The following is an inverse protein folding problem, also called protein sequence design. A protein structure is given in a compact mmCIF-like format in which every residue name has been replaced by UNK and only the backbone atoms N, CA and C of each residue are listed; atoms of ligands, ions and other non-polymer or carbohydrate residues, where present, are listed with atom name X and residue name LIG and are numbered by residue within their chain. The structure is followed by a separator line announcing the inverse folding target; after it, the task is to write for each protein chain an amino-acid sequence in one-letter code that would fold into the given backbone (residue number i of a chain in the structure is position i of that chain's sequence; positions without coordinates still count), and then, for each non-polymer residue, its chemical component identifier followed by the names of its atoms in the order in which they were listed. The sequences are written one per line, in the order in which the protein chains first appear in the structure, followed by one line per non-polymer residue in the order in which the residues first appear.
data_IF_245165111832
#
_entry.id   IF_245165111832
#
_cell.length_a   1.000
_cell.length_b   1.000
_cell.length_c   1.000
_cell.angle_alpha   90.00
_cell.angle_beta   90.00
_cell.angle_gamma   90.00
#
_symmetry.space_group_name_H-M   'P 1'
#
loop_
_entity.id
_entity.type
_entity.pdbx_description
1 polymer ?
#
# COMPACT_ATOMS: atom_id res chain seq x y z
N UNK A 1 -24.85 8.45 69.96
CA UNK A 1 -24.43 9.77 69.06
C UNK A 1 -23.36 8.46 68.17
N UNK A 2 -24.14 9.13 66.70
CA UNK A 2 -23.10 8.16 65.39
C UNK A 2 -22.76 9.50 64.69
N UNK A 3 -21.39 9.80 64.22
CA UNK A 3 -20.83 10.62 63.48
C UNK A 3 -20.55 10.37 62.17
N UNK A 4 -21.69 10.39 60.97
CA UNK A 4 -21.09 10.06 59.61
C UNK A 4 -20.59 11.21 58.85
N UNK A 5 -19.39 10.54 58.54
CA UNK A 5 -18.37 11.34 57.47
C UNK A 5 -18.95 11.68 55.84
N UNK A 6 -19.19 12.40 55.30
CA UNK A 6 -19.00 11.95 53.57
C UNK A 6 -18.01 12.32 52.72
N UNK A 7 -17.47 11.31 52.53
CA UNK A 7 -16.56 11.31 51.23
C UNK A 7 -16.75 11.65 50.01
N UNK A 8 -16.29 13.06 49.77
CA UNK A 8 -16.37 14.17 48.86
C UNK A 8 -15.73 13.08 47.64
N UNK A 9 -16.42 12.35 46.77
CA UNK A 9 -15.61 11.98 45.62
C UNK A 9 -15.48 12.92 44.79
N UNK A 10 -13.73 13.87 44.61
CA UNK A 10 -14.21 14.58 43.72
C UNK A 10 -13.84 13.91 42.03
N UNK A 11 -14.79 13.94 41.43
CA UNK A 11 -14.58 13.82 40.00
C UNK A 11 -13.95 14.61 39.48
N UNK A 12 -12.29 14.84 39.23
CA UNK A 12 -11.46 15.75 38.88
C UNK A 12 -11.57 14.96 37.14
N UNK A 13 -12.52 16.11 36.73
CA UNK A 13 -12.67 15.28 34.89
C UNK A 13 -11.51 16.18 34.02
N UNK A 14 -10.21 15.20 33.95
CA UNK A 14 -8.90 15.92 34.07
C UNK A 14 -9.84 16.87 32.40
N UNK A 15 -9.47 18.19 32.50
CA UNK A 15 -9.85 18.70 30.74
C UNK A 15 -8.57 18.49 30.12
N UNK A 16 -8.82 18.06 28.99
CA UNK A 16 -7.41 17.74 28.27
C UNK A 16 -6.89 18.79 27.84
N UNK A 17 -5.60 19.13 28.02
CA UNK A 17 -4.89 20.20 27.87
C UNK A 17 -4.91 20.61 26.27
N UNK A 18 -5.53 21.31 26.28
CA UNK A 18 -5.27 22.30 24.43
C UNK A 18 -4.19 21.54 23.63
N UNK A 19 -4.22 21.35 22.27
CA UNK A 19 -2.81 20.56 21.57
C UNK A 19 -1.93 21.70 21.46
N UNK A 20 -0.89 21.65 21.87
CA UNK A 20 0.36 22.23 21.43
C UNK A 20 0.48 22.84 20.17
N UNK A 21 1.19 23.73 19.43
CA UNK A 21 1.11 24.22 18.47
C UNK A 21 1.78 23.16 17.56
N UNK A 22 3.01 22.61 18.10
CA UNK A 22 3.28 20.91 17.29
C UNK A 22 2.24 20.12 16.74
N UNK A 23 1.41 19.63 17.68
CA UNK A 23 0.17 19.16 17.36
C UNK A 23 -0.80 19.23 16.57
N UNK A 24 -0.76 20.62 16.50
CA UNK A 24 -1.80 21.65 15.61
C UNK A 24 -1.37 22.05 14.50
N UNK A 25 0.32 22.00 13.96
CA UNK A 25 0.94 21.67 12.67
C UNK A 25 1.36 20.59 12.45
N UNK A 26 1.03 19.53 13.00
CA UNK A 26 0.91 17.79 13.09
C UNK A 26 -0.24 17.51 12.23
N UNK A 27 -1.62 17.65 12.83
CA UNK A 27 -2.65 17.43 12.56
C UNK A 27 -3.20 18.25 11.24
N UNK A 28 -2.66 19.77 10.61
CA UNK A 28 -2.74 20.16 9.58
C UNK A 28 -2.44 19.40 8.80
N UNK A 29 -0.95 19.81 8.64
CA UNK A 29 -0.05 18.90 7.45
C UNK A 29 -0.69 17.14 7.41
N UNK A 30 -1.10 16.78 8.26
CA UNK A 30 -1.92 15.25 7.85
C UNK A 30 -3.34 15.59 7.37
N UNK A 31 -4.18 16.32 7.18
CA UNK A 31 -5.13 16.77 7.16
C UNK A 31 -5.18 17.59 5.15
N UNK A 32 -4.25 18.32 4.76
CA UNK A 32 -3.08 18.25 3.55
C UNK A 32 -3.01 16.99 2.84
N UNK A 33 -2.63 16.05 3.72
CA UNK A 33 -2.16 14.67 2.64
C UNK A 33 -3.75 14.39 2.71
N UNK A 34 -4.29 14.16 3.25
CA UNK A 34 -5.40 13.39 3.67
C UNK A 34 -6.41 14.06 2.60
N UNK A 35 -6.42 15.14 2.37
CA UNK A 35 -7.66 16.11 1.70
C UNK A 35 -6.90 15.32 0.04
N UNK A 36 -5.63 15.71 -0.59
CA UNK A 36 -4.93 15.65 -1.39
C UNK A 36 -5.09 14.44 -2.10
N UNK A 37 -5.15 12.79 -1.37
CA UNK A 37 -5.52 11.64 -1.96
C UNK A 37 -6.89 11.55 -2.24
N UNK A 38 -8.16 12.57 -1.93
CA UNK A 38 -9.63 12.31 -2.13
C UNK A 38 -9.51 13.34 -3.00
N UNK A 39 -8.60 14.12 -3.65
CA UNK A 39 -8.92 15.53 -4.65
C UNK A 39 -9.11 14.60 -6.33
N UNK A 40 -10.07 15.12 -7.16
CA UNK A 40 -10.30 14.57 -8.25
C UNK A 40 -9.64 15.89 -9.58
N UNK A 41 -8.65 15.08 -9.82
CA UNK A 41 -7.86 16.23 -10.84
C UNK A 41 -9.05 16.61 -12.19
N UNK A 42 -9.19 17.60 -12.56
CA UNK A 42 -10.13 18.29 -13.16
C UNK A 42 -10.32 18.17 -14.66
N UNK A 43 -8.42 17.19 -15.08
CA UNK A 43 -8.24 16.95 -16.12
C UNK A 43 -9.11 15.21 -16.45
N UNK A 44 -9.55 14.81 -15.18
CA UNK A 44 -9.79 13.31 -15.08
C UNK A 44 -11.49 13.90 -16.09
N UNK A 45 -11.29 12.89 -16.92
CA UNK A 45 -13.14 12.87 -18.24
C UNK A 45 -13.77 11.93 -17.38
N UNK A 46 -14.35 12.87 -16.51
CA UNK A 46 -15.66 12.02 -15.63
C UNK A 46 -16.98 13.36 -16.33
N UNK A 47 -18.39 12.19 -15.87
CA UNK A 47 -19.33 12.78 -16.20
C UNK A 47 -19.70 13.48 -15.22
N UNK A 48 -20.51 15.02 -15.40
CA UNK A 48 -20.94 15.98 -14.16
C UNK A 48 -21.72 15.80 -13.03
N UNK A 49 -22.35 14.59 -13.21
CA UNK A 49 -22.97 14.10 -12.35
C UNK A 49 -22.53 13.74 -11.27
N UNK A 50 -21.65 12.40 -11.98
CA UNK A 50 -20.32 11.51 -10.86
C UNK A 50 -19.69 11.89 -10.56
N UNK A 51 -19.07 13.24 -11.09
CA UNK A 51 -17.97 14.78 -10.17
C UNK A 51 -18.35 14.80 -9.04
N UNK A 52 -19.71 15.23 -9.11
CA UNK A 52 -20.69 16.17 -8.48
C UNK A 52 -20.75 15.17 -7.09
N UNK A 53 -21.29 14.07 -7.39
CA UNK A 53 -21.71 13.14 -5.96
C UNK A 53 -20.22 12.83 -5.84
N UNK A 54 -18.86 12.51 -6.35
CA UNK A 54 -17.74 11.74 -6.15
C UNK A 54 -17.30 12.85 -5.20
N UNK A 55 -17.67 14.33 -5.61
CA UNK A 55 -16.65 15.28 -4.45
C UNK A 55 -17.46 15.08 -3.26
N UNK A 56 -18.82 15.22 -3.55
CA UNK A 56 -19.74 15.18 -1.94
C UNK A 56 -19.12 13.86 -0.48
N UNK A 57 -18.84 12.88 -1.77
CA UNK A 57 -18.60 11.43 -1.07
C UNK A 57 -16.74 11.74 -0.48
N UNK A 58 -16.40 12.31 -0.95
CA UNK A 58 -14.97 12.65 -0.73
C UNK A 58 -15.14 13.57 0.11
N UNK A 59 -15.53 14.69 0.10
CA UNK A 59 -15.89 15.98 1.38
C UNK A 59 -16.02 15.61 2.44
N UNK A 60 -17.36 14.88 2.77
CA UNK A 60 -18.09 13.61 3.77
C UNK A 60 -17.36 13.23 4.28
N UNK A 61 -16.63 12.37 3.62
CA UNK A 61 -15.58 11.15 4.48
C UNK A 61 -14.06 11.57 5.16
N UNK A 62 -13.67 13.13 4.11
CA UNK A 62 -12.79 13.83 5.05
C UNK A 62 -12.93 14.53 6.08
N UNK A 63 -14.28 14.97 6.49
CA UNK A 63 -14.83 15.50 7.76
C UNK A 63 -14.72 14.46 8.92
N UNK A 64 -15.49 13.37 8.74
CA UNK A 64 -15.33 11.88 9.56
C UNK A 64 -14.01 11.64 9.86
N UNK A 65 -12.93 11.77 9.19
CA UNK A 65 -11.26 11.38 8.91
C UNK A 65 -10.75 12.59 10.01
N UNK A 66 -11.10 13.54 9.55
CA UNK A 66 -10.36 14.88 10.04
C UNK A 66 -10.44 15.15 11.94
N UNK A 67 -12.31 14.22 11.95
CA UNK A 67 -12.72 14.63 13.01
C UNK A 67 -11.83 13.21 14.27
N UNK A 68 -10.79 12.12 14.20
CA UNK A 68 -10.45 10.61 14.27
C UNK A 68 -9.31 11.33 14.35
N UNK A 69 -8.52 12.31 13.83
CA UNK A 69 -7.29 12.76 13.94
C UNK A 69 -6.48 12.99 15.19
N UNK A 70 -7.11 14.09 15.99
CA UNK A 70 -7.09 14.65 17.39
C UNK A 70 -6.82 13.00 18.22
N UNK A 71 -7.53 12.20 18.20
CA UNK A 71 -7.62 11.33 19.12
C UNK A 71 -6.74 10.32 18.99
N UNK A 72 -6.23 9.75 17.76
CA UNK A 72 -5.35 9.27 17.17
C UNK A 72 -3.65 9.66 17.72
N UNK A 73 -3.45 11.20 17.55
CA UNK A 73 -2.05 11.74 17.88
C UNK A 73 -2.19 11.56 18.94
N UNK A 74 -3.52 11.95 20.55
CA UNK A 74 -3.15 11.41 22.02
C UNK A 74 -2.86 10.07 22.13
N UNK A 75 -3.22 9.40 21.39
CA UNK A 75 -3.26 7.56 20.97
C UNK A 75 -1.30 7.11 21.02
N UNK A 76 -0.92 8.21 20.22
CA UNK A 76 0.69 8.01 19.94
C UNK A 76 1.58 8.55 21.10
N UNK A 77 1.08 9.92 21.50
CA UNK A 77 1.69 11.00 22.30
C UNK A 77 1.56 10.11 23.70
N UNK A 78 0.15 9.16 23.89
CA UNK A 78 0.77 8.55 25.20
C UNK A 78 1.46 6.94 25.54
N UNK A 79 2.01 7.05 23.66
CA UNK A 79 3.23 5.53 23.45
C UNK A 79 4.01 6.23 23.65
N UNK A 80 4.81 7.03 22.85
CA UNK A 80 5.97 7.94 22.99
C UNK A 80 6.15 8.13 24.26
N UNK A 81 5.27 8.75 25.42
CA UNK A 81 5.59 9.30 26.57
C UNK A 81 6.70 7.80 27.75
N UNK A 82 5.29 6.70 26.85
CA UNK A 82 5.26 5.43 27.90
C UNK A 82 6.62 4.55 27.41
N UNK A 83 7.15 5.21 26.13
CA UNK A 83 8.97 4.36 25.71
C UNK A 83 9.66 4.94 26.44
N UNK A 84 9.77 5.47 27.10
CA UNK A 84 11.02 6.28 27.68
C UNK A 84 12.20 6.46 27.26
N UNK A 85 11.84 7.01 25.47
CA UNK A 85 12.86 7.08 24.23
C UNK A 85 12.47 8.90 24.62
N UNK A 86 13.51 9.60 23.60
CA UNK A 86 13.66 11.29 23.70
C UNK A 86 12.49 11.44 22.20
N UNK A 87 11.43 12.22 22.96
CA UNK A 87 10.27 12.29 22.06
C UNK A 87 10.94 12.90 20.66
N UNK A 88 10.92 12.33 20.07
CA UNK A 88 11.02 13.12 17.69
C UNK A 88 9.81 13.05 18.05
N UNK A 89 9.50 14.50 17.59
CA UNK A 89 7.78 14.91 16.84
C UNK A 89 7.79 14.12 15.60
N UNK A 90 8.85 14.15 14.52
CA UNK A 90 8.39 13.57 13.04
C UNK A 90 8.04 11.96 13.57
N UNK A 91 8.13 11.12 14.98
CA UNK A 91 7.98 9.99 14.82
C UNK A 91 6.40 9.59 15.02
N UNK A 92 5.64 10.69 15.78
CA UNK A 92 3.74 10.48 16.24
C UNK A 92 3.92 10.80 14.59
N UNK A 93 4.19 11.71 13.89
CA UNK A 93 3.46 12.25 12.45
C UNK A 93 3.71 10.83 11.15
N UNK A 94 4.62 10.53 11.65
CA UNK A 94 5.22 9.31 10.80
C UNK A 94 4.43 8.05 11.11
N UNK A 95 3.89 8.00 12.52
CA UNK A 95 3.42 6.56 12.87
C UNK A 95 1.87 7.34 12.73
N UNK A 96 1.29 8.47 12.77
CA UNK A 96 -0.25 8.93 11.72
C UNK A 96 -0.49 8.86 10.78
N UNK A 97 0.68 9.45 9.63
CA UNK A 97 0.66 8.80 8.28
C UNK A 97 0.62 7.63 7.86
N UNK A 98 1.23 6.32 8.32
CA UNK A 98 1.07 5.10 8.01
C UNK A 98 -0.19 4.34 8.64
N UNK A 99 -0.74 5.33 9.99
CA UNK A 99 -2.08 4.30 9.93
C UNK A 99 -3.16 5.10 8.27
N UNK A 100 -2.74 6.52 8.22
CA UNK A 100 -3.26 6.96 6.95
C UNK A 100 -3.05 6.11 5.60
N UNK A 101 -2.10 6.09 5.57
CA UNK A 101 -1.42 5.29 4.22
C UNK A 101 -2.07 3.90 4.34
N UNK A 102 -2.19 2.91 5.45
CA UNK A 102 -2.54 1.73 5.60
C UNK A 102 -4.37 1.17 5.70
N UNK A 103 -4.74 2.75 5.70
CA UNK A 103 -5.94 2.88 6.23
C UNK A 103 -6.73 3.02 4.44
N UNK A 104 -5.86 3.55 3.66
CA UNK A 104 -5.98 4.16 1.76
C UNK A 104 -5.86 2.23 1.46
N UNK A 105 -4.44 1.79 1.79
CA UNK A 105 -4.47 0.26 1.09
C UNK A 105 -5.21 -0.71 1.53
N UNK A 106 -6.25 -0.68 2.32
CA UNK A 106 -6.84 -1.43 3.33
C UNK A 106 -8.15 -1.61 2.67
N UNK A 107 -8.62 -0.42 1.99
CA UNK A 107 -9.74 -0.21 1.60
C UNK A 107 -10.05 -0.10 0.05
N UNK A 108 -8.54 0.14 -0.21
CA UNK A 108 -8.36 -0.62 -2.03
C UNK A 108 -8.18 -2.01 -2.19
N UNK A 109 -8.27 -2.83 -0.89
CA UNK A 109 -8.27 -4.07 -1.14
C UNK A 109 -9.45 -4.51 -0.91
N UNK A 110 -10.45 -4.13 0.26
CA UNK A 110 -11.55 -4.69 0.25
C UNK A 110 -12.40 -4.60 -0.61
N UNK A 111 -13.03 -5.97 -0.35
CA UNK A 111 -14.27 -6.59 -1.45
C UNK A 111 -15.30 -5.80 -0.94
N UNK A 112 -16.47 -5.13 -2.40
CA UNK A 112 -18.06 -4.67 -2.10
C UNK A 112 -18.50 -6.03 -2.05
N UNK A 113 -20.33 -5.60 -2.05
CA UNK A 113 -20.76 -6.79 -2.13
C UNK A 113 -20.63 -7.55 -3.55
N UNK A 114 -21.57 -8.42 -3.93
CA UNK A 114 -21.35 -8.86 -4.97
C UNK A 114 -21.88 -8.29 -6.26
N UNK A 115 -23.03 -7.54 -6.10
CA UNK A 115 -22.69 -6.57 -6.89
C UNK A 115 -21.88 -5.71 -7.32
N UNK A 116 -21.31 -4.81 -6.86
CA UNK A 116 -19.84 -4.26 -6.68
C UNK A 116 -18.97 -5.71 -7.41
N UNK A 117 -18.66 -6.30 -6.66
CA UNK A 117 -17.84 -7.01 -7.19
C UNK A 117 -17.78 -7.48 -8.82
N UNK A 118 -19.09 -7.83 -9.56
CA UNK A 118 -19.42 -8.01 -10.48
C UNK A 118 -19.46 -7.00 -11.71
N UNK A 119 -19.74 -6.05 -10.71
CA UNK A 119 -19.81 -4.77 -12.18
C UNK A 119 -17.76 -4.33 -11.92
N UNK A 120 -17.24 -4.40 -11.14
CA UNK A 120 -15.95 -4.30 -11.16
C UNK A 120 -15.06 -5.22 -11.66
N UNK A 121 -15.90 -6.54 -12.11
CA UNK A 121 -15.03 -7.16 -13.13
C UNK A 121 -15.59 -6.91 -14.77
N UNK A 122 -16.92 -6.53 -14.97
CA UNK A 122 -16.98 -5.97 -16.19
C UNK A 122 -16.58 -4.64 -16.54
N UNK A 123 -16.21 -3.51 -15.50
CA UNK A 123 -15.62 -2.84 -15.99
C UNK A 123 -13.98 -2.82 -16.47
N UNK A 124 -13.48 -3.23 -15.77
CA UNK A 124 -11.85 -4.49 -15.66
C UNK A 124 -11.77 -4.72 -17.35
N UNK A 125 -12.79 -5.60 -17.33
CA UNK A 125 -13.11 -6.17 -18.35
C UNK A 125 -13.34 -5.66 -20.04
N UNK A 126 -14.09 -4.71 -19.67
CA UNK A 126 -14.62 -3.86 -20.73
C UNK A 126 -13.60 -2.55 -21.14
N UNK A 127 -12.86 -1.85 -20.75
CA UNK A 127 -12.19 -0.86 -20.87
C UNK A 127 -10.56 -1.03 -20.15
N UNK A 128 -9.48 0.03 -21.09
CA UNK A 128 -8.40 0.45 -20.23
C UNK A 128 -8.63 1.39 -19.80
N UNK A 129 -9.12 2.42 -19.98
CA UNK A 129 -9.19 3.79 -19.48
C UNK A 129 -9.44 4.20 -17.94
N UNK A 130 -10.07 2.73 -17.62
CA UNK A 130 -9.37 3.45 -15.41
C UNK A 130 -7.69 3.01 -15.34
N UNK A 131 -6.72 2.50 -16.28
CA UNK A 131 -5.44 2.88 -15.99
C UNK A 131 -5.07 4.26 -16.42
N UNK A 132 -5.74 5.20 -16.89
CA UNK A 132 -5.49 6.58 -17.63
C UNK A 132 -5.96 7.40 -16.77
N UNK A 133 -5.32 7.84 -15.45
CA UNK A 133 -5.88 9.18 -14.47
C UNK A 133 -5.12 10.15 -14.79
N UNK A 134 -4.60 10.60 -16.42
CA UNK A 134 -4.16 11.93 -17.01
C UNK A 134 -3.34 12.77 -15.88
N UNK A 135 -2.31 11.86 -15.73
CA UNK A 135 -1.15 12.65 -15.18
C UNK A 135 -1.51 12.87 -13.29
N UNK A 136 -2.37 12.44 -13.27
CA UNK A 136 -2.93 12.58 -11.67
C UNK A 136 -1.72 11.63 -10.82
N UNK A 137 -0.13 12.45 -10.37
CA UNK A 137 0.21 12.17 -9.70
C UNK A 137 0.23 11.21 -7.89
N UNK A 138 -1.10 11.02 -7.95
CA UNK A 138 -1.36 9.98 -6.82
C UNK A 138 -2.46 8.98 -7.36
N UNK A 139 -2.15 8.19 -8.39
CA UNK A 139 -2.48 7.40 -9.76
C UNK A 139 -3.16 6.43 -8.95
N UNK A 140 -2.79 5.98 -7.46
CA UNK A 140 -3.67 5.08 -6.84
C UNK A 140 -4.41 4.97 -5.64
N UNK A 141 -5.01 6.14 -5.71
CA UNK A 141 -5.84 6.87 -4.49
C UNK A 141 -7.22 6.79 -4.78
N UNK A 142 -8.14 7.90 -4.68
CA UNK A 142 -9.74 8.01 -5.14
C UNK A 142 -9.95 7.81 -6.51
N UNK A 143 -9.02 8.86 -6.95
CA UNK A 143 -9.38 9.37 -8.10
C UNK A 143 -9.71 7.71 -9.44
N UNK A 144 -8.58 6.91 -9.37
CA UNK A 144 -8.50 5.51 -9.93
C UNK A 144 -10.10 4.69 -9.64
N UNK A 145 -10.29 4.89 -8.53
CA UNK A 145 -12.00 4.17 -8.36
C UNK A 145 -13.16 4.85 -8.77
N UNK A 146 -13.22 6.12 -8.62
CA UNK A 146 -13.97 7.08 -9.49
C UNK A 146 -13.87 6.73 -11.03
N UNK A 147 -12.64 6.61 -11.47
CA UNK A 147 -11.94 6.21 -13.20
C UNK A 147 -12.73 4.87 -13.48
N UNK A 148 -12.94 4.33 -12.50
CA UNK A 148 -13.61 2.66 -12.52
C UNK A 148 -14.95 2.79 -12.95
N UNK A 149 -15.64 3.86 -12.14
CA UNK A 149 -17.11 3.76 -12.00
C UNK A 149 -17.56 4.97 -13.16
N UNK A 150 -16.83 5.61 -13.48
CA UNK A 150 -16.99 6.35 -14.86
C UNK A 150 -17.45 5.02 -16.05
N UNK A 151 -16.58 4.08 -15.68
CA UNK A 151 -16.75 2.73 -17.08
C UNK A 151 -17.74 2.34 -16.86
N UNK A 152 -18.56 2.41 -16.11
CA UNK A 152 -20.00 1.64 -16.24
C UNK A 152 -21.07 2.26 -16.54
N UNK A 153 -22.38 1.29 -17.13
CA UNK A 153 -23.39 1.89 -17.45
C UNK A 153 -23.74 3.31 -16.31
N UNK A 154 -24.38 4.19 -17.09
CA UNK A 154 -24.85 5.67 -15.97
C UNK A 154 -25.86 4.72 -15.26
N UNK A 155 -26.81 3.86 -15.22
CA UNK A 155 -28.01 3.38 -14.01
C UNK A 155 -26.75 2.85 -13.28
N UNK A 156 -26.14 2.07 -13.46
CA UNK A 156 -24.96 1.31 -12.52
C UNK A 156 -24.04 2.26 -11.41
N UNK A 157 -23.90 3.42 -11.79
CA UNK A 157 -23.12 4.37 -10.76
C UNK A 157 -23.28 4.71 -10.03
N UNK A 158 -24.39 5.21 -9.77
CA UNK A 158 -25.19 5.27 -8.11
C UNK A 158 -24.92 4.57 -6.92
N UNK A 159 -25.60 3.49 -7.35
CA UNK A 159 -25.25 1.79 -6.43
C UNK A 159 -23.54 1.78 -6.18
N UNK A 160 -22.79 2.20 -6.92
CA UNK A 160 -21.53 1.67 -6.83
C UNK A 160 -20.66 3.03 -5.57
N UNK A 161 -21.26 4.29 -6.30
CA UNK A 161 -20.98 4.99 -5.51
C UNK A 161 -21.53 4.88 -3.89
N UNK A 162 -22.97 3.99 -3.72
CA UNK A 162 -23.14 4.07 -2.44
C UNK A 162 -22.41 2.34 -1.31
N UNK A 163 -22.10 1.47 -2.59
CA UNK A 163 -20.78 1.06 -2.14
C UNK A 163 -19.79 1.55 -1.83
N UNK A 164 -19.21 2.80 -2.85
CA UNK A 164 -17.67 3.21 -1.92
C UNK A 164 -18.09 4.04 -0.99
N UNK A 165 -18.88 4.36 -0.57
CA UNK A 165 -19.50 4.96 0.55
C UNK A 165 -19.34 3.93 2.00
N UNK A 166 -20.24 2.94 1.94
CA UNK A 166 -19.69 1.54 2.90
C UNK A 166 -18.64 1.27 3.23
N UNK A 167 -17.90 1.43 2.07
CA UNK A 167 -16.36 0.81 2.27
C UNK A 167 -15.93 2.08 3.15
N UNK A 168 -15.96 3.17 2.15
CA UNK A 168 -15.16 4.42 3.27
C UNK A 168 -15.39 4.49 4.92
N UNK A 169 -17.27 4.21 5.09
CA UNK A 169 -17.25 4.08 6.61
C UNK A 169 -16.44 2.94 6.87
N UNK A 170 -16.05 2.00 7.01
CA UNK A 170 -15.50 1.28 7.73
C UNK A 170 -13.80 1.78 7.97
N UNK A 171 -13.60 2.56 7.89
CA UNK A 171 -12.26 3.58 7.88
C UNK A 171 -12.28 3.92 9.25
N UNK A 172 -11.40 3.19 10.09
CA UNK A 172 -10.83 3.65 11.48
C UNK A 172 -11.49 2.62 12.67
N UNK A 173 -12.16 1.73 11.76
CA UNK A 173 -13.13 0.15 12.55
C UNK A 173 -12.21 -0.59 12.25
N UNK A 174 -12.96 -2.01 13.19
CA UNK A 174 -12.25 -3.44 13.04
C UNK A 174 -12.68 -3.94 12.16
N UNK A 175 -11.91 -4.62 11.40
CA UNK A 175 -12.61 -5.63 9.98
C UNK A 175 -11.91 -6.70 9.91
N UNK A 176 -12.36 -7.64 8.68
CA UNK A 176 -11.92 -9.00 8.25
C UNK A 176 -10.09 -8.86 8.43
N UNK A 177 -9.10 -9.60 8.52
CA UNK A 177 -7.94 -9.75 7.87
C UNK A 177 -8.08 -9.52 6.28
N UNK A 178 -7.51 -8.92 5.44
CA UNK A 178 -7.35 -8.78 3.95
C UNK A 178 -6.57 -9.94 3.62
N UNK A 179 -7.12 -10.70 2.38
CA UNK A 179 -6.64 -11.99 1.64
C UNK A 179 -4.72 -11.55 1.77
N UNK A 180 -4.58 -13.29 1.21
CA UNK A 180 -3.29 -12.87 1.44
C UNK A 180 -2.34 -12.29 0.27
N UNK A 181 -1.66 -11.87 0.10
CA UNK A 181 -0.93 -11.65 -1.05
C UNK A 181 -0.86 -12.84 -2.36
N UNK A 182 -0.92 -12.41 -3.28
CA UNK A 182 -1.54 -13.81 -4.44
C UNK A 182 0.37 -14.12 -4.82
N UNK A 183 0.32 -15.73 -4.79
CA UNK A 183 1.98 -16.36 -5.03
C UNK A 183 1.75 -16.87 -6.60
N UNK A 184 2.23 -16.28 -7.26
CA UNK A 184 3.61 -15.42 -7.37
C UNK A 184 2.79 -13.84 -7.63
N UNK A 185 3.42 -12.99 -7.25
CA UNK A 185 2.86 -12.06 -7.39
C UNK A 185 2.21 -11.32 -9.04
N UNK A 186 1.27 -10.88 -9.35
CA UNK A 186 0.88 -10.81 -10.71
C UNK A 186 1.93 -9.98 -11.67
N UNK A 187 2.43 -9.37 -11.67
CA UNK A 187 3.58 -8.73 -12.25
C UNK A 187 4.54 -9.53 -12.10
N UNK A 188 4.98 -10.86 -11.30
CA UNK A 188 6.35 -11.52 -12.22
C UNK A 188 5.30 -12.78 -12.90
N UNK A 189 4.62 -13.08 -12.18
CA UNK A 189 3.57 -14.15 -13.14
C UNK A 189 3.38 -13.68 -14.61
N UNK A 190 2.62 -12.32 -14.71
CA UNK A 190 3.13 -11.62 -16.02
C UNK A 190 3.94 -11.72 -17.21
N UNK A 191 5.29 -11.27 -16.25
CA UNK A 191 6.67 -10.99 -16.52
C UNK A 191 6.94 -12.29 -17.09
N UNK A 192 6.89 -13.46 -16.54
CA UNK A 192 7.25 -14.91 -16.39
C UNK A 192 7.04 -15.46 -17.70
N UNK A 193 5.65 -15.17 -17.70
CA UNK A 193 5.04 -15.82 -19.57
C UNK A 193 5.90 -14.67 -20.72
N UNK A 194 6.28 -13.40 -20.54
CA UNK A 194 6.63 -12.74 -21.23
C UNK A 194 8.10 -12.92 -21.56
N UNK A 195 8.90 -13.96 -20.83
CA UNK A 195 10.13 -14.19 -20.92
C UNK A 195 10.68 -14.18 -22.16
N UNK A 196 11.81 -14.62 -22.90
CA UNK A 196 12.78 -14.94 -23.87
C UNK A 196 12.40 -16.96 -23.93
N UNK A 197 12.57 -17.04 -25.27
CA UNK A 197 12.25 -18.27 -25.97
C UNK A 197 10.44 -19.07 -25.52
N UNK A 198 9.71 -17.80 -24.78
CA UNK A 198 8.21 -18.12 -24.71
C UNK A 198 7.65 -18.69 -26.36
N UNK A 199 6.85 -19.33 -26.64
CA UNK A 199 6.57 -19.99 -28.02
C UNK A 199 4.79 -18.61 -28.11
N UNK A 200 4.34 -18.85 -26.72
CA UNK A 200 2.84 -19.13 -27.37
C UNK A 200 2.63 -17.64 -26.42
N UNK A 201 3.08 -16.36 -26.73
CA UNK A 201 2.63 -15.42 -25.54
C UNK A 201 1.47 -15.25 -25.91
N UNK A 202 0.48 -14.57 -25.14
CA UNK A 202 -0.52 -13.79 -25.04
C UNK A 202 -0.32 -12.23 -25.93
N UNK A 203 -1.35 -12.12 -26.51
CA UNK A 203 -0.98 -10.47 -27.47
C UNK A 203 -0.83 -9.47 -26.09
N UNK A 204 -0.06 -8.80 -25.96
CA UNK A 204 0.38 -7.66 -25.14
C UNK A 204 -0.59 -6.23 -25.95
N UNK A 205 -0.95 -5.23 -25.15
CA UNK A 205 -1.11 -3.81 -25.60
C UNK A 205 0.57 -3.24 -26.11
N UNK A 206 0.13 -2.59 -27.37
CA UNK A 206 0.96 -1.81 -28.28
C UNK A 206 1.53 -1.51 -27.21
N UNK A 207 1.75 -0.31 -26.43
CA UNK A 207 2.85 0.26 -25.54
C UNK A 207 3.44 -0.91 -24.34
N UNK A 208 2.44 -2.03 -24.16
CA UNK A 208 3.44 -2.77 -23.23
C UNK A 208 4.44 -3.70 -23.97
N UNK A 209 4.20 -4.03 -25.11
CA UNK A 209 4.85 -4.58 -26.11
C UNK A 209 6.14 -3.88 -26.77
N UNK A 210 6.15 -2.42 -26.39
CA UNK A 210 7.21 -1.85 -26.91
C UNK A 210 8.29 -1.82 -25.33
N UNK A 211 7.92 -1.78 -24.64
CA UNK A 211 8.55 -1.24 -22.72
C UNK A 211 8.85 -2.60 -22.54
N UNK A 212 8.43 -3.92 -22.52
CA UNK A 212 8.99 -4.88 -21.91
C UNK A 212 9.06 -5.52 -23.22
N UNK A 213 9.12 -5.85 -24.06
CA UNK A 213 9.69 -7.07 -25.16
C UNK A 213 10.80 -6.30 -26.26
N UNK A 214 10.48 -4.93 -26.28
CA UNK A 214 11.52 -4.30 -27.37
C UNK A 214 12.46 -3.35 -26.12
N UNK A 215 12.34 -2.86 -25.30
CA UNK A 215 13.01 -1.72 -24.59
C UNK A 215 13.26 -2.54 -23.63
N UNK A 216 13.01 -3.93 -23.34
CA UNK A 216 13.03 -4.79 -21.79
C UNK A 216 13.25 -3.89 -20.35
N UNK A 217 12.30 -2.80 -20.36
CA UNK A 217 12.04 -1.69 -19.49
C UNK A 217 11.91 -2.91 -18.18
N UNK A 218 12.36 -2.36 -16.66
CA UNK A 218 11.94 -3.25 -15.41
C UNK A 218 10.49 -2.42 -15.31
N UNK A 219 9.81 -2.97 -14.79
CA UNK A 219 8.57 -3.10 -14.43
C UNK A 219 8.21 -1.79 -13.52
N UNK A 220 9.41 -1.94 -12.44
CA UNK A 220 9.17 -0.65 -11.42
C UNK A 220 9.41 0.53 -11.99
N UNK A 221 10.25 0.74 -12.77
CA UNK A 221 10.25 1.86 -13.75
C UNK A 221 9.48 2.31 -14.79
N UNK A 222 8.48 1.70 -14.62
CA UNK A 222 7.35 1.65 -15.75
C UNK A 222 6.29 3.09 -15.16
N UNK A 223 5.93 4.04 -16.19
CA UNK A 223 4.67 4.57 -15.87
C UNK A 223 4.28 3.72 -14.85
N UNK A 224 2.71 4.74 -13.85
CA UNK A 224 1.58 3.87 -13.04
C UNK A 224 0.76 3.31 -14.34
N UNK A 225 0.21 4.31 -14.79
CA UNK A 225 -0.58 3.87 -16.30
C UNK A 225 0.09 2.16 -16.73
N UNK A 226 1.41 2.71 -17.36
CA UNK A 226 1.68 1.11 -17.65
C UNK A 226 1.79 0.01 -16.67
N UNK A 227 2.30 -0.26 -15.45
CA UNK A 227 1.94 -0.67 -14.76
C UNK A 227 0.83 -1.45 -14.48
N UNK A 228 -0.40 -0.51 -14.08
CA UNK A 228 -1.73 -0.23 -14.43
C UNK A 228 -2.13 -1.42 -15.72
N UNK A 229 -1.78 -1.01 -16.74
CA UNK A 229 -2.16 -2.06 -17.65
C UNK A 229 -1.48 -3.03 -17.74
N UNK A 230 -0.30 -3.56 -17.69
CA UNK A 230 0.12 -5.26 -17.08
C UNK A 230 -0.19 -5.28 -16.29
N UNK A 231 -1.33 -5.45 -14.36
CA UNK A 231 -2.19 -6.01 -14.04
C UNK A 231 -3.37 -5.73 -14.48
N UNK A 232 -3.87 -5.19 -15.76
CA UNK A 232 -4.96 -5.20 -16.11
C UNK A 232 -4.81 -6.16 -17.31
N UNK A 233 -3.81 -6.07 -18.19
CA UNK A 233 -3.91 -7.47 -18.53
C UNK A 233 -3.44 -8.67 -18.05
N UNK A 234 -2.83 -8.89 -17.09
CA UNK A 234 -2.94 -10.37 -16.29
C UNK A 234 -4.07 -10.36 -15.73
N UNK A 235 -4.78 -9.96 -15.04
CA UNK A 235 -6.20 -9.62 -14.52
C UNK A 235 -7.25 -10.63 -15.85
N UNK A 236 -6.82 -10.29 -17.18
CA UNK A 236 -7.90 -10.39 -18.15
C UNK A 236 -7.21 -11.91 -18.69
N UNK A 237 -6.38 -12.19 -18.39
CA UNK A 237 -5.41 -13.26 -18.83
C UNK A 237 -6.10 -14.44 -17.48
N UNK A 238 -5.76 -13.99 -16.54
CA UNK A 238 -6.40 -15.06 -15.24
C UNK A 238 -7.88 -15.54 -15.51
N UNK A 239 -8.30 -14.76 -15.78
CA UNK A 239 -9.84 -14.96 -16.29
C UNK A 239 -10.13 -16.08 -17.48
N UNK A 240 -9.55 -15.99 -18.53
CA UNK A 240 -9.26 -16.63 -19.59
C UNK A 240 -8.76 -17.57 -18.99
N UNK A 241 -7.88 -18.11 -18.20
CA UNK A 241 -7.38 -19.36 -17.54
C UNK A 241 -8.14 -19.57 -16.71
N UNK A 242 -9.78 -19.61 -16.60
CA UNK A 242 -10.11 -20.45 -15.58
C UNK A 242 -10.12 -19.53 -14.15
N UNK A 243 -9.33 -18.88 -13.62
CA UNK A 243 -8.68 -17.81 -11.69
C UNK A 243 -10.69 -17.75 -12.10
N UNK A 244 -10.74 -17.77 -10.82
CA UNK A 244 -12.03 -17.33 -10.55
C UNK A 244 -12.26 -15.93 -10.08
N UNK A 245 -13.45 -15.09 -10.33
CA UNK A 245 -13.18 -14.04 -10.88
C UNK A 245 -12.78 -13.04 -9.05
N UNK A 246 -13.33 -13.39 -8.28
CA UNK A 246 -12.72 -12.77 -7.20
C UNK A 246 -11.05 -12.96 -6.58
N UNK A 247 -10.64 -14.22 -6.73
CA UNK A 247 -9.27 -14.62 -6.84
C UNK A 247 -8.47 -13.50 -7.92
N UNK A 248 -9.11 -13.15 -9.21
CA UNK A 248 -8.18 -12.17 -10.31
C UNK A 248 -8.79 -11.09 -9.91
N UNK A 249 -9.61 -10.42 -8.94
CA UNK A 249 -9.58 -9.19 -8.52
C UNK A 249 -8.77 -8.73 -7.31
N UNK A 250 -8.76 -9.93 -6.39
CA UNK A 250 -8.30 -9.69 -5.45
C UNK A 250 -6.23 -9.61 -5.69
N UNK A 251 -5.88 -9.99 -6.73
CA UNK A 251 -4.51 -10.44 -7.37
C UNK A 251 -4.29 -8.68 -8.63
N UNK A 252 -5.65 -8.52 -9.20
CA UNK A 252 -5.46 -6.62 -9.98
C UNK A 252 -5.66 -5.60 -8.78
N UNK A 253 -6.27 -5.97 -7.45
CA UNK A 253 -6.09 -5.21 -6.31
C UNK A 253 -4.47 -4.97 -5.92
N UNK A 254 -4.13 -5.78 -5.10
CA UNK A 254 -2.69 -5.82 -4.92
C UNK A 254 -1.60 -5.36 -5.77
N UNK A 255 -1.97 -5.84 -6.95
CA UNK A 255 -0.83 -5.38 -8.03
C UNK A 255 -1.25 -3.71 -8.78
N UNK A 256 -2.17 -2.87 -8.22
CA UNK A 256 -2.43 -1.86 -8.16
C UNK A 256 -2.60 -1.14 -6.72
N UNK A 257 -2.40 -1.54 -5.44
CA UNK A 257 -2.59 -1.01 -4.42
C UNK A 257 -1.35 -0.03 -3.81
N UNK A 258 -1.94 0.87 -3.84
CA UNK A 258 -0.85 2.11 -2.80
C UNK A 258 0.05 1.31 -1.46
N UNK A 259 1.60 1.27 -1.95
CA UNK A 259 2.28 0.98 -0.91
C UNK A 259 3.15 2.44 -0.31
N UNK A 260 4.07 2.03 0.58
CA UNK A 260 4.83 2.77 1.05
C UNK A 260 5.84 3.18 0.23
N UNK A 261 6.53 2.34 -0.69
CA UNK A 261 7.45 2.30 -1.48
C UNK A 261 7.22 3.11 -2.71
N UNK A 262 5.71 2.54 -2.86
CA UNK A 262 5.14 3.75 -4.36
C UNK A 262 4.88 5.37 -3.75
N UNK A 263 4.33 5.44 -2.53
CA UNK A 263 3.83 6.26 -2.65
C UNK A 263 5.56 7.65 -1.97
N UNK A 264 6.33 7.42 -1.34
CA UNK A 264 7.25 7.63 -1.01
C UNK A 264 8.92 7.59 -1.95
N UNK A 265 8.54 6.95 -2.78
CA UNK A 265 9.88 6.54 -3.56
C UNK A 265 10.46 7.71 -3.97
N UNK A 266 11.96 7.38 -3.95
CA UNK A 266 13.06 8.52 -3.98
C UNK A 266 13.00 9.63 -2.78
N UNK A 267 11.73 9.81 -1.96
CA UNK A 267 11.61 11.08 -1.34
C UNK A 267 12.75 10.98 0.65
N UNK A 268 13.22 9.87 0.63
CA UNK A 268 13.96 9.70 1.90
C UNK A 268 15.57 8.72 1.00
N UNK A 269 15.80 9.36 -0.57
CA UNK A 269 17.18 8.48 -0.19
C UNK A 269 17.89 10.00 -0.42
N UNK A 270 19.07 9.39 0.26
CA UNK A 270 20.21 10.48 0.21
C UNK A 270 20.46 10.89 -0.92
N UNK A 271 20.95 12.30 -1.35
CA UNK A 271 21.41 12.94 -2.76
C UNK A 271 22.17 11.70 -2.85
N UNK A 272 23.37 10.93 -2.58
CA UNK A 272 24.21 9.95 -2.92
C UNK A 272 23.72 9.14 -3.73
N UNK A 273 22.54 8.29 -3.37
CA UNK A 273 21.94 7.29 -3.49
C UNK A 273 21.45 7.57 -5.15
N UNK A 274 20.84 8.93 -5.81
CA UNK A 274 20.41 8.74 -6.71
C UNK A 274 21.48 8.88 -7.96
N UNK A 275 22.95 8.98 -7.78
CA UNK A 275 23.79 9.02 -8.86
C UNK A 275 24.58 7.35 -8.83
N UNK A 276 24.69 6.77 -7.40
CA UNK A 276 25.41 5.32 -7.53
C UNK A 276 24.91 4.48 -6.42
N UNK A 277 25.13 3.26 -6.91
CA UNK A 277 24.32 2.34 -5.86
C UNK A 277 25.31 2.57 -4.36
N UNK A 278 24.71 2.22 -3.61
CA UNK A 278 25.26 2.40 -2.59
C UNK A 278 26.15 1.19 -2.16
N UNK A 279 27.54 1.47 -1.67
CA UNK A 279 28.63 0.41 -1.75
C UNK A 279 27.64 -1.04 -1.01
N UNK A 280 27.76 -1.94 -1.20
CA UNK A 280 27.36 -3.18 -0.27
C UNK A 280 28.06 -3.10 0.97
N UNK A 281 27.23 -3.69 1.98
CA UNK A 281 27.71 -2.78 3.55
C UNK A 281 28.91 -4.07 3.54
N UNK A 282 30.05 -3.66 4.46
CA UNK A 282 31.20 -4.53 4.53
C UNK A 282 30.75 -5.73 5.30
N UNK A 283 29.83 -5.94 6.16
CA UNK A 283 29.00 -7.11 6.70
C UNK A 283 28.39 -8.44 6.13
N UNK A 284 28.34 -7.74 4.55
CA UNK A 284 27.56 -8.99 3.66
C UNK A 284 25.79 -8.57 3.78
N UNK A 285 25.19 -7.92 4.74
CA UNK A 285 24.09 -7.61 5.25
C UNK A 285 23.39 -6.71 4.17
N UNK A 286 21.86 -6.87 3.68
CA UNK A 286 21.29 -5.91 2.41
C UNK A 286 20.99 -4.41 3.94
N UNK A 287 21.41 -3.91 2.95
CA UNK A 287 21.28 -2.09 3.81
C UNK A 287 19.81 -1.89 4.39
N UNK A 288 19.69 -1.43 5.44
CA UNK A 288 17.99 -1.13 6.03
C UNK A 288 17.45 -0.29 4.86
N UNK A 289 16.27 -0.61 4.50
CA UNK A 289 15.86 0.69 4.02
C UNK A 289 15.47 2.15 4.51
N UNK A 290 15.82 3.14 3.85
CA UNK A 290 15.93 4.47 4.56
C UNK A 290 14.07 4.62 5.01
N UNK A 291 13.34 4.37 3.85
CA UNK A 291 11.82 4.62 3.99
C UNK A 291 11.24 4.08 5.16
N UNK A 292 12.07 2.68 5.53
CA UNK A 292 11.77 2.01 6.35
C UNK A 292 11.81 2.45 8.12
N UNK A 293 12.90 2.77 7.71
CA UNK A 293 13.36 4.08 8.77
C UNK A 293 12.73 5.12 9.63
N UNK A 294 12.16 5.55 8.06
CA UNK A 294 11.72 6.97 8.58
C UNK A 294 9.80 6.74 8.98
N UNK A 295 9.19 5.64 9.10
CA UNK A 295 8.23 4.92 9.42
C UNK A 295 8.73 3.72 10.78
N UNK A 296 10.21 4.00 10.75
CA UNK A 296 10.16 2.93 12.18
C UNK A 296 9.94 1.39 11.70
N UNK A 297 9.61 0.60 10.53
CA UNK A 297 9.28 -0.13 10.03
C UNK A 297 9.78 -1.51 10.31
N UNK A 298 9.88 -2.22 10.71
CA UNK A 298 10.23 -3.94 11.30
C UNK A 298 10.01 -4.72 11.10
N UNK A 299 10.42 -6.38 10.95
CA UNK A 299 9.84 -7.15 11.13
C UNK A 299 10.24 -8.19 10.13
N UNK A 300 10.09 -9.50 9.60
CA UNK A 300 10.40 -10.42 8.76
C UNK A 300 10.15 -10.73 7.41
N UNK A 301 10.81 -10.95 6.45
CA UNK A 301 10.84 -11.92 5.38
C UNK A 301 10.98 -13.33 5.29
N UNK A 302 9.77 -13.69 4.48
CA UNK A 302 10.09 -14.91 4.24
C UNK A 302 10.77 -15.15 2.69
N UNK A 303 11.61 -15.69 2.36
CA UNK A 303 12.20 -16.09 0.57
C UNK A 303 12.16 -17.13 0.22
N UNK A 304 11.38 -17.79 -0.53
CA UNK A 304 11.73 -18.96 -1.04
C UNK A 304 12.69 -19.15 -2.37
N UNK A 305 13.11 -19.75 -2.64
CA UNK A 305 14.46 -19.77 -3.41
C UNK A 305 14.75 -21.39 -3.99
N UNK A 306 15.21 -21.03 -5.59
CA UNK A 306 15.59 -22.33 -5.67
C UNK A 306 17.31 -22.48 -6.73
N UNK A 307 17.94 -23.17 -6.43
CA UNK A 307 19.50 -22.77 -6.83
C UNK A 307 19.63 -24.33 -7.85
N UNK A 308 20.52 -23.83 -8.72
CA UNK A 308 21.44 -24.96 -9.69
C UNK A 308 22.14 -25.69 -9.16
N UNK A 309 22.67 -26.74 -9.61
CA UNK A 309 23.90 -27.73 -9.24
C UNK A 309 25.12 -26.85 -8.91
N UNK A 310 25.32 -25.83 -9.29
CA UNK A 310 26.47 -25.25 -8.89
C UNK A 310 26.31 -24.07 -7.54
N UNK A 311 25.11 -24.14 -7.21
CA UNK A 311 24.42 -23.06 -5.59
C UNK A 311 24.10 -21.75 -6.24
N UNK A 312 24.01 -21.38 -7.68
CA UNK A 312 23.54 -20.59 -7.87
C UNK A 312 22.14 -20.09 -7.93
N UNK A 313 21.72 -18.99 -7.19
CA UNK A 313 20.30 -18.60 -6.82
C UNK A 313 19.94 -18.40 -8.73
N UNK A 314 18.65 -19.45 -9.21
CA UNK A 314 17.88 -18.94 -10.43
C UNK A 314 16.88 -18.37 -10.42
N UNK A 315 15.63 -18.47 -9.08
CA UNK A 315 14.73 -18.19 -8.86
C UNK A 315 14.88 -18.01 -7.31
N UNK A 316 13.99 -16.72 -7.06
CA UNK A 316 13.40 -16.12 -5.68
C UNK A 316 12.21 -15.53 -5.73
N UNK A 317 11.19 -15.81 -4.66
CA UNK A 317 10.42 -15.17 -4.79
C UNK A 317 10.14 -15.02 -3.20
N UNK A 318 9.27 -13.55 -3.05
CA UNK A 318 8.73 -13.82 -1.26
C UNK A 318 7.32 -14.36 -1.07
N UNK A 319 7.02 -15.43 -0.24
CA UNK A 319 6.46 -16.05 -0.10
C UNK A 319 5.46 -15.89 1.49
N UNK A 320 6.13 -14.86 2.17
CA UNK A 320 5.97 -14.53 4.03
C UNK A 320 5.93 -12.87 4.44
N UNK A 321 5.25 -12.70 4.24
CA UNK A 321 5.70 -10.93 5.65
C UNK A 321 5.25 -11.40 6.61
N UNK A 322 5.59 -10.55 7.73
CA UNK A 322 5.31 -10.20 8.99
C UNK A 322 6.19 -8.91 9.37
N UNK A 323 5.70 -7.70 8.95
CA UNK A 323 5.72 -6.72 9.17
C UNK A 323 5.28 -5.56 10.58
N UNK A 324 5.87 -4.77 11.52
CA UNK A 324 5.31 -4.43 12.31
C UNK A 324 5.67 -2.77 11.81
N UNK A 325 4.61 -1.94 11.95
CA UNK A 325 4.95 -0.53 11.79
C UNK A 325 3.97 0.82 12.71
N UNK A 326 4.83 0.88 13.79
CA UNK A 326 4.51 2.42 14.36
C UNK A 326 3.30 3.22 13.79
N UNK A 327 1.61 3.01 14.67
CA UNK A 327 0.91 4.13 14.24
C UNK A 327 -0.31 2.90 13.83
N UNK A 328 -0.16 1.82 13.41
CA UNK A 328 -0.91 0.91 12.93
C UNK A 328 -0.69 -0.58 13.68
N UNK A 329 -1.93 -0.65 14.55
CA UNK A 329 -2.59 -1.51 15.36
C UNK A 329 -3.60 -2.47 15.57
N UNK A 330 -4.03 -3.55 15.48
CA UNK A 330 -5.46 -4.33 15.27
C UNK A 330 -5.22 -5.13 14.32
N UNK A 331 -4.76 -4.45 13.06
CA UNK A 331 -5.03 -4.92 11.55
C UNK A 331 -3.35 -4.45 10.67
N UNK A 332 -3.38 -5.68 9.60
CA UNK A 332 -2.08 -5.95 8.76
C UNK A 332 -1.87 -4.28 8.31
N UNK A 333 -0.27 -4.35 8.22
CA UNK A 333 0.08 -2.83 7.42
C UNK A 333 0.37 -3.32 6.09
N UNK A 334 -0.63 -3.37 5.36
CA UNK A 334 -0.49 -4.16 4.02
C UNK A 334 0.23 -2.78 3.43
N UNK A 335 0.27 -2.15 3.42
CA UNK A 335 1.15 -0.36 2.72
C UNK A 335 2.05 -0.35 2.89
N UNK A 336 2.83 -1.30 3.77
CA UNK A 336 3.71 -1.60 4.47
C UNK A 336 4.68 -2.84 4.21
N UNK A 337 3.85 -3.71 3.47
CA UNK A 337 4.32 -5.12 3.35
C UNK A 337 5.77 -5.36 2.70
N UNK A 338 5.63 -4.71 1.24
CA UNK A 338 6.77 -4.77 0.25
C UNK A 338 7.65 -4.27 0.75
N UNK A 339 7.98 -3.34 1.62
CA UNK A 339 9.04 -2.65 2.13
C UNK A 339 10.61 -2.93 1.99
N UNK A 340 10.34 -4.21 2.15
CA UNK A 340 11.69 -5.11 2.37
C UNK A 340 11.93 -6.16 0.91
N UNK A 341 11.12 -6.12 0.31
CA UNK A 341 10.81 -7.15 -1.18
C UNK A 341 11.81 -7.14 -1.66
N UNK A 342 12.27 -5.98 -2.10
CA UNK A 342 13.47 -5.66 -3.21
C UNK A 342 15.05 -6.26 -2.91
N UNK A 343 15.37 -5.12 -1.92
CA UNK A 343 16.75 -5.99 -1.16
C UNK A 343 16.44 -7.09 -0.81
N UNK A 344 15.14 -8.19 -0.12
CA UNK A 344 15.47 -9.63 0.37
C UNK A 344 15.41 -10.01 -1.10
N UNK A 345 14.67 -9.90 -2.09
CA UNK A 345 15.34 -10.65 -3.36
C UNK A 345 16.74 -10.22 -4.16
N UNK A 346 16.85 -9.35 -3.87
CA UNK A 346 18.56 -8.84 -4.56
C UNK A 346 19.57 -9.71 -3.52
N UNK A 347 19.26 -9.86 -2.41
CA UNK A 347 20.02 -10.69 -1.39
C UNK A 347 19.92 -12.20 -1.07
N UNK A 348 19.07 -12.49 -1.91
CA UNK A 348 18.96 -14.00 -2.30
C UNK A 348 19.12 -14.47 -3.45
N UNK A 349 19.05 -13.34 -4.77
CA UNK A 349 19.69 -13.50 -5.38
C UNK A 349 21.19 -13.27 -6.14
N UNK A 350 21.82 -12.74 -5.07
CA UNK A 350 22.99 -12.06 -5.69
C UNK A 350 24.51 -13.06 -4.62
N UNK A 351 23.72 -13.99 -3.03
CA UNK A 351 24.66 -14.40 -2.14
C UNK A 351 24.25 -16.02 -2.70
N UNK A 352 25.86 -16.50 -1.92
CA UNK A 352 25.60 -17.59 -2.18
C UNK A 352 24.80 -18.65 -0.62
N UNK A 353 23.52 -18.48 -0.66
CA UNK A 353 22.73 -19.44 0.25
C UNK A 353 22.96 -20.66 0.29
N UNK A 354 23.07 -20.61 1.43
CA UNK A 354 23.00 -22.27 2.13
C UNK A 354 22.29 -23.54 1.28
N UNK A 355 22.97 -24.18 1.26
CA UNK A 355 22.27 -25.59 0.01
C UNK A 355 21.02 -26.41 1.07
N UNK A 356 19.94 -26.23 0.21
CA UNK A 356 18.63 -26.80 0.81
C UNK A 356 17.93 -27.11 -0.45
N UNK A 357 17.88 -28.42 -0.54
CA UNK A 357 17.01 -29.35 -1.28
C UNK A 357 16.57 -28.37 -3.30
N UNK A 358 15.72 -28.67 -3.44
CA UNK A 358 15.12 -28.56 -5.27
C UNK A 358 14.74 -26.92 -4.80
N UNK A 359 14.24 -26.63 -3.47
CA UNK A 359 13.31 -25.35 -2.88
C UNK A 359 13.60 -24.87 -1.18
N UNK A 360 14.23 -24.33 -0.93
CA UNK A 360 14.66 -23.79 0.11
C UNK A 360 14.18 -22.27 0.27
N UNK A 361 13.93 -22.80 1.34
CA UNK A 361 13.18 -20.47 2.30
C UNK A 361 14.57 -20.36 3.34
N UNK A 362 14.78 -19.08 3.02
CA UNK A 362 15.36 -18.08 3.96
C UNK A 362 14.78 -16.85 4.44
N UNK A 363 14.48 -16.83 5.74
CA UNK A 363 14.06 -15.62 6.54
C UNK A 363 14.60 -14.82 6.90
N UNK A 364 14.74 -13.12 6.38
CA UNK A 364 15.33 -12.09 6.70
C UNK A 364 14.83 -11.45 7.77
N UNK A 365 15.37 -10.68 8.50
CA UNK A 365 14.81 -10.22 9.75
C UNK A 365 15.65 -8.84 9.94
N UNK A 366 14.09 -7.92 9.79
CA UNK A 366 14.53 -6.32 9.42
C UNK A 366 14.59 -5.53 10.93
N UNK A 367 15.30 -5.54 12.26
CA UNK A 367 15.74 -4.61 12.71
C UNK A 367 16.10 -3.04 12.62
N UNK A 368 15.70 -1.97 13.10
CA UNK A 368 16.33 -0.70 13.14
C UNK A 368 17.49 -1.25 14.49
N UNK A 369 18.71 -0.29 13.88
CA UNK A 369 19.80 -0.79 15.33
C UNK A 369 19.75 0.68 16.05
N UNK A 370 19.59 0.32 17.74
CA UNK A 370 19.53 1.29 18.36
C UNK A 370 20.38 2.64 18.59
N UNK A 371 21.41 2.20 17.21
CA UNK A 371 21.93 3.87 17.30
C UNK A 371 22.58 4.09 16.23
N UNK A 372 21.77 4.88 15.47
CA UNK A 372 22.05 5.88 14.66
C UNK A 372 22.62 7.23 15.22
N UNK A 373 23.48 8.06 14.51
CA UNK A 373 24.42 8.68 15.11
C UNK A 373 23.71 10.02 15.14
#
# INVERSE_FOLDING_TARGET
MRLCLPLLLCCATAVAAAPDKQDQDTLQTLRIHLTRSFELSPELPLDADLRARANELSAAHLERISALLPAWLAEERKLQSASGKPAEPSYVYFALWARLLNELALWQLEPGDAAYEQATVAALGASPLQCNLHNDSRFTDYAARIARIQQLPAAQRPAMLAAERESLARWGQPRPAPAAWPEPLPQQAALALLAPGQKDRPALPPTLAAQLLSEKKDYATMAREDQCLLQLWWFKRSLQQGVAPAIALSAFRYGTMISADVRFAGMFEPPSAVSKPAPAAATGKPPFPPIATRFQAGGATVVQFKQDASGKTQQASVVARNISVPGIRGVRPVAFETLFDAQTLKYAMDNKLPAGGAVSKLQLVWKMEDKQP
#
